data_IF_822328259410
#
_entry.id   IF_822328259410
#
_cell.length_a   1.000
_cell.length_b   1.000
_cell.length_c   1.000
_cell.angle_alpha   90.00
_cell.angle_beta   90.00
_cell.angle_gamma   90.00
#
_symmetry.space_group_name_H-M   'P 1'
#
loop_
_entity.id
_entity.type
_entity.pdbx_description
1 polymer ?
#
# COMPACT_ATOMS: atom_id res chain seq x y z
N UNK A 1 20.16 -11.55 11.18
CA UNK A 1 21.63 -11.16 11.40
C UNK A 1 22.04 -11.41 10.19
N UNK A 2 22.26 -12.38 9.21
CA UNK A 2 23.21 -12.35 8.29
C UNK A 2 22.80 -11.26 7.11
N UNK A 3 21.85 -10.77 6.80
CA UNK A 3 21.44 -9.61 6.04
C UNK A 3 22.14 -8.16 6.56
N UNK A 4 22.00 -8.26 7.74
CA UNK A 4 22.65 -6.74 8.26
C UNK A 4 23.74 -6.78 8.41
N UNK A 5 24.57 -7.94 8.70
CA UNK A 5 26.19 -7.67 8.51
C UNK A 5 26.57 -8.14 7.11
N UNK A 6 25.91 -8.36 6.16
CA UNK A 6 26.33 -8.23 4.88
C UNK A 6 26.20 -6.94 4.11
N UNK A 7 25.20 -6.10 4.48
CA UNK A 7 24.81 -4.84 4.30
C UNK A 7 26.18 -3.75 4.86
N UNK A 8 26.67 -4.20 6.07
CA UNK A 8 28.10 -3.76 6.93
C UNK A 8 29.22 -3.91 6.17
N UNK A 9 29.31 -4.98 5.96
CA UNK A 9 30.34 -5.03 5.16
C UNK A 9 30.10 -4.89 3.71
N UNK A 10 29.18 -4.79 2.61
CA UNK A 10 29.57 -4.23 1.49
C UNK A 10 29.95 -2.30 1.74
N UNK A 11 29.20 -2.16 2.54
CA UNK A 11 30.00 -0.18 2.60
C UNK A 11 30.90 -0.38 3.51
N UNK A 12 31.68 -0.84 3.87
CA UNK A 12 32.99 -0.52 4.46
C UNK A 12 34.20 -0.86 3.58
N UNK A 13 33.60 -1.51 2.66
CA UNK A 13 35.00 -2.49 1.59
C UNK A 13 34.82 -0.93 0.46
N UNK A 14 34.16 0.02 0.89
CA UNK A 14 34.34 1.34 -0.23
C UNK A 14 34.88 2.11 0.06
N UNK A 15 36.06 1.98 0.71
CA UNK A 15 36.95 3.35 1.58
C UNK A 15 37.93 3.27 1.18
N UNK A 16 38.19 4.20 -0.01
CA UNK A 16 39.24 5.28 0.55
C UNK A 16 39.23 6.31 1.17
N UNK A 17 39.11 6.64 2.49
CA UNK A 17 38.39 7.67 3.33
C UNK A 17 37.29 8.36 3.56
N UNK A 18 36.70 7.61 2.99
CA UNK A 18 35.25 8.15 3.04
C UNK A 18 34.30 7.40 4.49
N UNK A 19 33.89 8.53 5.82
CA UNK A 19 33.44 7.34 6.93
C UNK A 19 32.18 7.69 6.77
N UNK A 20 31.39 6.52 5.92
CA UNK A 20 30.00 6.60 6.49
C UNK A 20 29.76 6.43 7.88
N UNK A 21 28.45 7.12 8.65
CA UNK A 21 28.22 6.71 10.33
C UNK A 21 27.32 5.35 10.08
N UNK A 22 27.90 4.32 11.12
CA UNK A 22 27.58 3.13 11.26
C UNK A 22 26.67 3.48 12.08
N UNK A 23 25.58 2.48 11.82
CA UNK A 23 24.25 2.34 12.76
C UNK A 23 24.78 1.30 13.95
N UNK A 24 24.64 1.25 15.15
CA UNK A 24 24.99 0.47 15.86
C UNK A 24 24.01 -0.25 16.42
N UNK A 25 22.76 -1.03 15.72
CA UNK A 25 21.67 -2.12 15.88
C UNK A 25 22.43 -3.06 16.41
N UNK A 26 21.26 -3.37 17.72
CA UNK A 26 21.54 -5.21 18.02
C UNK A 26 20.14 -5.69 17.91
N UNK A 27 19.81 -6.51 17.58
CA UNK A 27 18.65 -7.86 17.43
C UNK A 27 18.58 -8.09 18.57
N UNK A 28 17.44 -8.52 19.03
CA UNK A 28 17.29 -8.91 20.90
C UNK A 28 16.45 -10.24 20.71
N UNK A 29 17.89 -10.83 21.43
CA UNK A 29 17.82 -12.57 21.56
C UNK A 29 16.74 -12.35 22.86
N UNK A 30 14.92 -12.72 22.58
CA UNK A 30 14.14 -12.97 22.92
C UNK A 30 13.51 -14.07 22.38
N UNK A 31 13.40 -15.47 23.40
CA UNK A 31 12.99 -16.76 23.20
C UNK A 31 11.64 -16.76 22.48
N UNK A 32 10.78 -15.43 22.58
CA UNK A 32 9.55 -14.90 21.67
C UNK A 32 9.91 -14.17 20.72
N UNK A 33 9.69 -14.57 19.30
CA UNK A 33 9.78 -13.63 18.12
C UNK A 33 8.98 -12.65 17.97
N UNK A 34 7.54 -12.76 18.23
CA UNK A 34 6.64 -11.66 18.98
C UNK A 34 6.97 -10.06 19.47
N UNK A 35 7.84 -10.92 20.68
CA UNK A 35 8.17 -9.76 21.80
C UNK A 35 9.58 -9.70 21.36
N UNK A 36 10.79 -10.35 20.88
CA UNK A 36 11.94 -9.77 19.98
C UNK A 36 11.68 -8.53 18.67
N UNK A 37 10.96 -8.89 17.88
CA UNK A 37 10.16 -8.04 16.96
C UNK A 37 9.76 -6.83 17.44
N UNK A 38 9.08 -6.70 18.31
CA UNK A 38 8.42 -5.44 19.27
C UNK A 38 9.26 -4.66 20.08
N UNK A 39 10.65 -5.57 20.27
CA UNK A 39 11.43 -4.55 21.11
C UNK A 39 12.41 -3.82 20.06
N UNK A 40 12.51 -4.52 19.38
CA UNK A 40 13.38 -4.18 17.67
C UNK A 40 13.09 -3.24 16.85
N UNK A 41 11.77 -3.42 16.48
CA UNK A 41 11.16 -2.01 16.32
C UNK A 41 10.94 -0.80 17.26
N UNK A 42 11.07 -0.90 18.38
CA UNK A 42 11.02 0.07 19.12
C UNK A 42 12.35 0.97 19.11
N UNK A 43 13.41 -0.14 19.40
CA UNK A 43 15.31 -0.04 18.98
C UNK A 43 15.46 1.11 17.72
N UNK A 44 14.64 0.70 16.40
CA UNK A 44 14.91 1.13 15.39
C UNK A 44 14.19 2.81 15.43
N UNK A 45 12.76 2.82 16.18
CA UNK A 45 12.30 4.37 16.08
C UNK A 45 13.31 4.95 17.29
N UNK A 46 14.12 4.49 18.16
CA UNK A 46 14.70 5.29 18.84
C UNK A 46 15.71 5.97 17.82
N UNK A 47 16.59 4.84 17.23
CA UNK A 47 17.69 5.20 16.14
C UNK A 47 17.03 5.81 15.11
N UNK A 48 16.19 6.04 14.61
CA UNK A 48 15.92 6.62 13.63
C UNK A 48 15.15 7.91 13.77
N UNK A 49 14.95 7.92 14.90
CA UNK A 49 14.31 9.27 15.08
C UNK A 49 15.02 10.85 15.03
N UNK A 50 14.50 11.68 14.15
CA UNK A 50 15.08 12.94 13.81
C UNK A 50 15.99 13.69 15.17
N UNK A 51 16.91 13.88 14.99
CA UNK A 51 17.70 14.78 16.20
C UNK A 51 17.38 15.92 16.57
N UNK A 52 16.74 15.93 17.63
CA UNK A 52 15.83 17.68 18.49
C UNK A 52 16.59 18.10 18.39
N UNK A 53 16.80 19.47 18.71
CA UNK A 53 17.32 20.90 19.30
C UNK A 53 17.34 20.52 20.86
N UNK A 54 18.01 20.82 21.73
CA UNK A 54 18.19 20.95 23.11
C UNK A 54 16.55 22.37 23.28
N UNK A 55 15.84 21.92 24.20
CA UNK A 55 14.71 22.90 24.48
C UNK A 55 15.00 24.41 25.27
N UNK A 56 16.20 24.45 25.56
CA UNK A 56 17.10 25.84 25.85
C UNK A 56 17.49 26.15 24.66
N UNK A 57 17.54 26.01 23.37
CA UNK A 57 18.55 26.64 22.28
C UNK A 57 17.71 27.44 21.56
N UNK A 58 18.12 28.96 22.10
CA UNK A 58 17.35 30.00 21.16
C UNK A 58 17.11 29.76 19.69
N UNK A 59 17.59 28.96 18.96
CA UNK A 59 17.08 28.35 17.29
C UNK A 59 15.81 27.41 17.96
N UNK A 60 15.84 26.88 18.99
CA UNK A 60 14.07 26.08 19.26
C UNK A 60 13.06 27.46 19.31
N UNK A 61 13.42 28.18 19.78
CA UNK A 61 12.76 28.82 20.84
C UNK A 61 11.71 30.19 19.24
N UNK A 62 12.65 30.22 18.22
CA UNK A 62 12.78 30.84 17.13
C UNK A 62 11.76 29.47 15.88
N UNK A 63 11.66 28.56 16.34
CA UNK A 63 10.92 27.79 14.98
C UNK A 63 11.08 26.52 15.06
N UNK A 64 13.13 26.28 15.10
CA UNK A 64 13.02 24.94 14.51
C UNK A 64 13.00 23.86 15.59
N UNK A 65 12.20 23.22 15.67
CA UNK A 65 12.50 21.77 16.66
C UNK A 65 13.75 20.89 16.24
N UNK A 66 14.15 20.50 15.08
CA UNK A 66 14.91 19.64 14.23
C UNK A 66 16.07 20.24 14.28
N UNK A 67 17.38 19.76 14.17
CA UNK A 67 18.83 20.14 14.19
C UNK A 67 18.99 20.14 12.66
N UNK A 68 18.75 19.09 12.60
CA UNK A 68 19.38 18.75 10.68
C UNK A 68 17.89 18.92 9.53
N UNK A 69 16.62 19.69 10.43
CA UNK A 69 15.88 19.79 9.27
C UNK A 69 16.20 21.12 8.50
N UNK A 70 16.89 21.23 7.55
CA UNK A 70 17.29 22.04 6.40
C UNK A 70 17.65 22.37 5.27
N UNK A 71 18.00 20.61 4.36
CA UNK A 71 18.62 20.57 3.41
C UNK A 71 17.68 18.94 3.47
N UNK A 72 17.17 18.80 1.93
CA UNK A 72 16.33 17.51 1.68
C UNK A 72 17.89 16.18 1.34
N UNK A 73 19.21 16.81 1.26
CA UNK A 73 20.22 15.87 1.21
C UNK A 73 21.47 15.89 2.27
N UNK A 74 20.29 16.24 3.71
CA UNK A 74 21.09 15.85 5.20
C UNK A 74 20.41 15.09 5.50
N UNK A 75 21.10 13.81 6.30
CA UNK A 75 20.64 13.36 7.37
C UNK A 75 20.22 13.45 8.56
N UNK A 76 18.77 13.23 8.71
CA UNK A 76 17.95 13.79 9.76
C UNK A 76 18.44 13.53 11.24
N UNK A 77 18.98 12.00 11.41
CA UNK A 77 19.63 11.70 12.58
C UNK A 77 20.42 12.27 13.07
N UNK A 78 21.61 11.84 11.90
CA UNK A 78 23.10 11.90 12.54
C UNK A 78 24.11 13.69 12.28
N UNK A 79 23.33 13.79 10.94
CA UNK A 79 23.73 15.26 10.08
C UNK A 79 24.58 15.11 9.37
N UNK A 80 25.24 13.89 8.73
CA UNK A 80 26.22 13.53 7.95
C UNK A 80 25.22 14.32 6.46
N UNK A 81 26.28 14.80 5.73
CA UNK A 81 25.57 15.25 4.27
C UNK A 81 25.64 14.30 3.02
N UNK A 82 24.89 13.80 2.72
CA UNK A 82 24.33 13.05 1.95
C UNK A 82 24.92 13.46 0.51
N UNK A 83 24.82 14.22 0.26
CA UNK A 83 24.87 15.05 -1.37
C UNK A 83 26.63 14.76 -1.33
N UNK A 84 27.86 15.20 -0.62
CA UNK A 84 28.82 14.75 -0.60
C UNK A 84 29.24 13.40 -0.73
N UNK A 85 28.35 12.59 0.71
CA UNK A 85 28.98 11.31 -0.06
C UNK A 85 28.41 10.72 -1.31
N UNK A 86 27.32 11.10 -1.84
CA UNK A 86 26.97 10.60 -3.32
C UNK A 86 28.18 10.66 -4.51
N UNK A 87 28.58 12.23 -4.03
CA UNK A 87 29.91 12.80 -5.15
C UNK A 87 30.79 12.45 -4.94
N UNK A 88 31.11 11.78 -3.46
CA UNK A 88 32.58 11.26 -3.27
C UNK A 88 32.68 9.72 -3.33
N UNK A 89 31.47 8.88 -2.82
CA UNK A 89 31.68 7.81 -3.01
C UNK A 89 30.73 6.92 -3.71
N UNK A 90 30.05 7.22 -4.93
CA UNK A 90 29.06 7.08 -5.49
C UNK A 90 27.80 6.85 -4.64
N UNK A 91 26.97 5.78 -5.73
CA UNK A 91 25.72 5.88 -5.03
C UNK A 91 25.73 4.47 -4.23
N UNK A 92 26.13 4.83 -2.95
CA UNK A 92 26.51 3.42 -2.14
C UNK A 92 24.90 2.70 -1.65
N UNK A 93 23.75 3.56 -1.95
CA UNK A 93 22.50 3.10 -1.78
C UNK A 93 22.04 1.77 -2.78
N UNK A 94 22.74 1.68 -3.85
CA UNK A 94 22.51 1.02 -4.64
C UNK A 94 23.35 -0.38 -4.63
N UNK A 95 24.55 -0.64 -3.57
CA UNK A 95 25.47 -1.64 -3.24
C UNK A 95 24.47 -2.34 -2.02
N UNK A 96 23.41 -1.92 -1.26
CA UNK A 96 22.32 -2.52 -0.39
C UNK A 96 21.09 -3.01 -0.93
N UNK A 97 21.42 -4.26 -0.97
CA UNK A 97 19.86 -5.13 -1.80
C UNK A 97 19.26 -5.66 -0.29
N UNK A 98 17.78 -5.71 -0.95
CA UNK A 98 17.01 -6.17 0.20
C UNK A 98 16.59 -7.37 -0.44
N UNK A 99 17.06 -8.83 0.11
CA UNK A 99 17.27 -10.17 -0.11
C UNK A 99 16.34 -10.62 -0.62
N UNK A 100 14.52 -10.62 0.12
CA UNK A 100 13.36 -10.57 -0.65
C UNK A 100 13.12 -10.17 -1.67
N UNK A 101 13.36 -8.98 -2.52
CA UNK A 101 12.67 -8.65 -3.51
C UNK A 101 13.98 -8.33 -4.48
N UNK A 102 15.41 -8.66 -4.08
CA UNK A 102 16.65 -8.09 -5.02
C UNK A 102 17.00 -6.80 -5.37
N UNK A 103 16.34 -6.35 -5.12
CA UNK A 103 16.19 -4.60 -5.82
C UNK A 103 16.63 -3.65 -4.51
N UNK A 104 17.67 -2.70 -5.03
CA UNK A 104 18.71 -1.88 -3.75
C UNK A 104 17.76 -1.20 -3.41
N UNK A 105 18.26 -0.08 -2.38
CA UNK A 105 17.68 0.52 -1.00
C UNK A 105 16.89 1.96 -2.79
N UNK A 106 17.88 2.10 -3.45
CA UNK A 106 17.91 3.47 -4.13
C UNK A 106 16.64 2.76 -4.86
N UNK A 107 16.32 1.83 -5.75
CA UNK A 107 15.21 1.36 -6.70
C UNK A 107 13.88 1.46 -5.44
N UNK A 108 13.96 1.08 -4.67
CA UNK A 108 12.54 0.88 -3.70
C UNK A 108 12.12 2.13 -3.06
N UNK A 109 13.14 3.24 -2.53
CA UNK A 109 12.81 4.57 -2.02
C UNK A 109 13.21 5.70 -3.16
N UNK A 110 13.73 5.77 -3.62
CA UNK A 110 14.06 6.74 -4.67
C UNK A 110 13.82 7.31 -6.21
N UNK A 111 13.28 5.71 -6.33
CA UNK A 111 12.15 5.90 -7.70
C UNK A 111 10.63 5.96 -7.16
N UNK A 112 9.85 6.81 -8.00
CA UNK A 112 8.65 6.54 -7.44
C UNK A 112 7.86 5.62 -8.27
N UNK A 113 7.18 4.87 -8.00
CA UNK A 113 6.69 3.91 -8.11
C UNK A 113 5.04 3.26 -9.09
N UNK A 114 4.91 4.92 -9.45
CA UNK A 114 3.67 5.30 -10.45
C UNK A 114 4.47 6.08 -11.65
N UNK A 115 5.26 6.96 -11.62
CA UNK A 115 6.04 7.53 -12.47
C UNK A 115 7.02 7.54 -12.82
N UNK A 116 7.52 6.32 -12.25
CA UNK A 116 9.54 5.91 -12.65
C UNK A 116 10.33 7.27 -12.43
N UNK A 117 9.76 8.28 -11.81
CA UNK A 117 10.97 9.61 -11.55
C UNK A 117 12.14 9.27 -10.38
N UNK A 118 12.98 9.94 -10.48
CA UNK A 118 13.61 10.04 -9.28
C UNK A 118 13.30 10.91 -8.41
N UNK A 119 12.98 10.40 -7.12
CA UNK A 119 12.34 11.82 -6.21
C UNK A 119 13.74 11.20 -4.59
N UNK A 120 13.87 11.76 -3.93
CA UNK A 120 14.76 12.17 -2.85
C UNK A 120 13.92 11.14 -1.80
N UNK A 121 14.13 10.72 -1.17
CA UNK A 121 13.87 9.86 0.22
C UNK A 121 13.57 11.29 1.31
N UNK A 122 12.35 11.66 1.81
CA UNK A 122 12.11 12.20 2.52
C UNK A 122 11.65 11.84 4.10
N UNK A 123 12.37 11.93 5.04
CA UNK A 123 12.36 11.62 6.30
C UNK A 123 11.39 12.28 7.08
N UNK A 124 10.24 12.05 7.93
CA UNK A 124 9.17 12.23 8.73
C UNK A 124 9.40 12.10 10.02
N UNK A 125 8.84 13.47 10.93
CA UNK A 125 9.27 13.59 12.64
C UNK A 125 8.89 12.24 13.38
N UNK A 126 7.86 11.29 12.84
CA UNK A 126 7.79 9.74 13.60
C UNK A 126 8.14 8.93 13.09
N UNK A 127 9.34 9.12 12.19
CA UNK A 127 9.92 7.92 11.10
C UNK A 127 9.33 7.48 9.94
N UNK A 128 7.78 7.02 10.38
CA UNK A 128 7.08 6.08 9.65
C UNK A 128 5.41 7.06 9.22
N UNK A 129 5.69 8.25 10.55
CA UNK A 129 4.31 9.37 10.53
C UNK A 129 4.24 10.33 10.97
N UNK A 130 3.68 11.48 10.59
CA UNK A 130 3.60 12.87 11.32
C UNK A 130 4.23 13.71 10.15
N UNK A 131 4.67 14.69 10.19
CA UNK A 131 5.10 15.95 8.95
C UNK A 131 6.02 15.18 8.58
N UNK A 132 6.22 15.84 6.88
CA UNK A 132 7.85 15.42 6.42
C UNK A 132 9.09 16.47 6.91
N UNK A 133 9.80 16.40 6.52
CA UNK A 133 11.17 16.91 7.07
C UNK A 133 11.86 17.47 5.78
N UNK A 134 12.71 18.61 5.75
CA UNK A 134 13.42 18.81 4.66
C UNK A 134 14.69 18.39 5.03
N UNK A 135 14.77 16.85 4.84
CA UNK A 135 16.11 15.99 5.34
C UNK A 135 15.74 14.55 4.66
N UNK A 136 16.86 13.85 4.30
CA UNK A 136 16.92 12.72 4.16
C UNK A 136 17.40 11.44 5.31
N UNK A 137 17.80 10.22 4.86
CA UNK A 137 18.21 9.38 5.39
C UNK A 137 19.81 9.00 4.96
N UNK A 138 20.83 8.96 5.70
CA UNK A 138 22.21 8.25 5.35
C UNK A 138 21.84 6.49 4.96
N UNK A 139 22.68 6.06 4.20
CA UNK A 139 22.50 4.95 3.57
C UNK A 139 22.34 3.61 4.63
N UNK A 140 23.03 3.64 5.73
CA UNK A 140 23.10 2.98 6.96
C UNK A 140 21.40 2.98 7.79
N UNK A 141 21.13 3.90 7.92
CA UNK A 141 19.83 4.58 8.74
C UNK A 141 18.64 4.56 7.65
N UNK A 142 18.94 4.22 6.34
CA UNK A 142 17.43 4.14 5.44
C UNK A 142 18.24 2.80 5.03
N UNK A 143 19.20 1.77 5.63
CA UNK A 143 18.42 0.40 5.58
C UNK A 143 17.88 0.16 6.91
N UNK A 144 18.10 0.27 8.03
CA UNK A 144 17.49 0.41 9.33
C UNK A 144 16.29 0.89 8.64
N UNK A 145 15.88 1.62 8.14
CA UNK A 145 14.31 2.18 8.07
C UNK A 145 13.16 0.89 7.31
N UNK A 146 14.16 0.74 6.50
CA UNK A 146 13.74 -0.88 5.51
C UNK A 146 13.22 -1.61 6.52
N UNK A 147 14.33 -2.34 7.39
CA UNK A 147 14.22 -3.44 8.13
C UNK A 147 12.62 -2.85 9.25
N UNK A 148 12.75 -1.97 9.67
CA UNK A 148 11.61 -1.50 10.76
C UNK A 148 10.37 -1.50 9.44
N UNK A 149 10.82 -1.29 8.29
CA UNK A 149 8.84 -1.49 7.29
C UNK A 149 8.61 -2.49 7.45
N UNK A 150 9.75 -3.59 7.49
CA UNK A 150 9.37 -4.79 6.90
C UNK A 150 8.79 -5.47 8.52
N UNK A 151 9.22 -5.50 9.62
CA UNK A 151 9.41 -5.71 10.84
C UNK A 151 7.85 -5.35 10.87
N UNK A 152 7.32 -4.00 11.09
CA UNK A 152 6.04 -3.04 11.04
C UNK A 152 4.74 -4.53 10.76
N UNK A 153 5.22 -4.63 8.95
CA UNK A 153 4.20 -5.06 8.07
C UNK A 153 4.28 -7.05 8.51
N UNK A 154 5.16 -7.37 8.68
CA UNK A 154 5.21 -8.81 9.94
C UNK A 154 4.18 -8.75 10.83
N UNK A 155 4.49 -8.06 11.82
CA UNK A 155 3.63 -7.50 13.05
C UNK A 155 2.18 -7.03 12.93
N UNK A 156 2.26 -6.70 11.92
CA UNK A 156 0.58 -6.53 11.34
C UNK A 156 -0.28 -7.27 10.51
N UNK A 157 0.86 -8.40 9.61
CA UNK A 157 0.43 -9.49 9.14
C UNK A 157 -0.41 -10.38 10.32
N UNK A 158 0.82 -10.65 11.45
CA UNK A 158 0.32 -11.92 12.76
C UNK A 158 -0.70 -11.29 13.81
N UNK A 159 -0.93 -9.76 13.58
CA UNK A 159 -2.33 -9.26 14.43
C UNK A 159 -3.21 -9.24 13.60
N UNK A 160 -3.46 -9.39 12.25
CA UNK A 160 -4.43 -9.80 11.26
C UNK A 160 -4.72 -11.21 11.62
N UNK A 161 -3.87 -12.42 11.32
CA UNK A 161 -4.33 -13.91 11.58
C UNK A 161 -4.26 -14.16 13.12
N UNK A 162 -4.19 -13.37 13.82
CA UNK A 162 -4.68 -13.67 15.88
C UNK A 162 -5.67 -13.26 15.73
N UNK A 163 -6.34 -12.78 14.84
CA UNK A 163 -7.89 -12.40 15.21
C UNK A 163 -7.97 -11.50 16.27
N UNK A 164 -7.02 -10.35 16.50
CA UNK A 164 -6.96 -8.54 16.86
C UNK A 164 -8.73 -8.67 17.21
N UNK A 165 -8.77 -8.62 18.43
CA UNK A 165 -10.14 -8.39 18.90
C UNK A 165 -10.38 -7.27 18.59
N UNK A 166 -11.82 -6.67 18.21
CA UNK A 166 -12.11 -5.44 17.37
C UNK A 166 -12.06 -4.09 18.50
N UNK A 167 -11.62 -4.53 19.85
CA UNK A 167 -10.94 -3.51 20.82
C UNK A 167 -9.25 -3.06 20.35
N UNK A 168 -8.56 -4.30 20.08
CA UNK A 168 -7.04 -3.50 19.60
C UNK A 168 -7.20 -2.91 18.12
N UNK A 169 -7.94 -3.26 17.29
CA UNK A 169 -8.25 -2.08 15.99
C UNK A 169 -8.70 -0.93 16.41
N UNK A 170 -9.76 -0.48 17.60
CA UNK A 170 -10.00 0.35 17.97
C UNK A 170 -8.85 1.22 18.73
N UNK A 171 -7.87 0.78 19.52
CA UNK A 171 -7.33 1.44 20.04
C UNK A 171 -5.97 1.95 19.48
N UNK A 172 -5.89 1.48 18.24
CA UNK A 172 -4.69 2.00 17.02
C UNK A 172 -5.52 3.04 16.34
N UNK A 173 -6.71 3.87 17.17
CA UNK A 173 -7.28 4.84 16.46
C UNK A 173 -7.78 4.60 14.81
N UNK A 174 -7.86 3.65 14.26
CA UNK A 174 -8.02 3.11 13.03
C UNK A 174 -9.48 2.73 13.38
N UNK A 175 -10.62 3.70 13.02
CA UNK A 175 -11.95 3.36 12.57
C UNK A 175 -11.89 2.20 11.40
N UNK A 176 -12.17 1.24 12.04
CA UNK A 176 -12.82 0.51 10.94
C UNK A 176 -14.27 0.47 10.62
N UNK A 177 -14.45 1.70 9.57
CA UNK A 177 -16.21 1.55 9.30
C UNK A 177 -15.63 0.72 8.08
N UNK A 178 -16.19 -0.70 9.00
CA UNK A 178 -16.89 -1.91 7.71
C UNK A 178 -17.92 -1.40 7.57
N UNK A 179 -18.05 -0.76 6.05
CA UNK A 179 -18.74 -0.55 5.64
C UNK A 179 -19.46 -1.99 5.56
N UNK A 180 -20.29 -2.79 6.24
CA UNK A 180 -21.18 -3.93 5.93
C UNK A 180 -21.65 -3.97 4.36
N UNK A 181 -20.63 -4.37 3.55
CA UNK A 181 -21.13 -4.93 2.28
C UNK A 181 -21.89 -5.78 2.80
N UNK A 182 -23.14 -5.73 3.04
CA UNK A 182 -23.83 -6.42 3.54
C UNK A 182 -24.07 -7.13 2.14
N UNK A 183 -23.85 -8.25 1.62
CA UNK A 183 -24.14 -9.39 0.54
C UNK A 183 -25.52 -8.92 0.80
N UNK A 184 -25.37 -7.98 -0.34
CA UNK A 184 -27.65 -7.79 -0.77
C UNK A 184 -27.45 -9.11 -0.97
N UNK A 185 -28.01 -10.33 -0.65
CA UNK A 185 -28.55 -11.65 -1.26
C UNK A 185 -29.61 -11.09 -1.60
N UNK A 186 -29.58 -10.33 -3.11
CA UNK A 186 -30.62 -10.00 -3.56
C UNK A 186 -31.10 -11.32 -3.60
N UNK A 187 -32.63 -11.50 -3.47
CA UNK A 187 -33.47 -12.64 -3.36
C UNK A 187 -33.33 -12.90 -4.54
N UNK A 188 -32.82 -14.11 -4.22
CA UNK A 188 -32.89 -15.11 -5.88
C UNK A 188 -34.10 -15.10 -6.46
N UNK A 189 -34.71 -14.65 -6.98
CA UNK A 189 -36.20 -14.43 -7.83
C UNK A 189 -36.09 -15.24 -9.12
N UNK A 190 -35.26 -16.18 -8.64
CA UNK A 190 -34.99 -17.28 -9.96
C UNK A 190 -36.62 -18.40 -9.91
N UNK A 191 -37.01 -18.55 -10.53
CA UNK A 191 -38.33 -18.94 -11.28
C UNK A 191 -37.98 -20.69 -10.67
N UNK A 192 -39.10 -21.47 -9.95
CA UNK A 192 -38.34 -22.62 -9.28
C UNK A 192 -38.52 -23.94 -9.94
N UNK A 193 -38.70 -23.47 -11.77
CA UNK A 193 -38.54 -24.52 -12.64
C UNK A 193 -36.77 -24.21 -13.00
N UNK A 194 -35.93 -23.45 -13.00
CA UNK A 194 -34.67 -22.99 -12.84
C UNK A 194 -33.58 -23.93 -11.65
N UNK A 195 -34.25 -24.09 -10.77
CA UNK A 195 -33.53 -25.03 -9.43
C UNK A 195 -33.00 -26.42 -9.80
N UNK A 196 -33.69 -27.05 -10.82
CA UNK A 196 -32.58 -27.97 -11.59
C UNK A 196 -31.48 -27.96 -11.74
N UNK A 197 -31.19 -26.54 -13.03
CA UNK A 197 -30.05 -25.96 -13.25
C UNK A 197 -29.08 -25.43 -12.04
N UNK A 198 -29.14 -25.61 -10.83
CA UNK A 198 -28.69 -25.00 -9.64
C UNK A 198 -27.29 -25.07 -9.65
N UNK A 199 -27.15 -26.98 -10.03
CA UNK A 199 -25.60 -27.61 -10.46
C UNK A 199 -24.84 -26.69 -11.70
N UNK A 200 -25.25 -26.46 -12.59
CA UNK A 200 -24.50 -25.80 -13.55
C UNK A 200 -24.50 -24.52 -13.39
N UNK A 201 -25.69 -23.57 -12.62
CA UNK A 201 -24.97 -22.07 -12.41
C UNK A 201 -23.61 -22.11 -11.04
N UNK A 202 -24.17 -22.85 -10.60
CA UNK A 202 -22.53 -23.59 -9.35
C UNK A 202 -20.79 -24.15 -9.82
N UNK A 203 -21.60 -24.62 -11.05
CA UNK A 203 -20.05 -25.04 -12.19
C UNK A 203 -19.81 -23.41 -13.15
N UNK A 204 -20.22 -22.73 -13.64
CA UNK A 204 -20.07 -21.90 -13.86
C UNK A 204 -19.90 -20.48 -13.13
N UNK A 205 -19.86 -20.16 -11.66
CA UNK A 205 -19.66 -19.10 -10.96
C UNK A 205 -18.21 -19.86 -10.56
N UNK A 206 -17.70 -21.03 -10.26
CA UNK A 206 -16.45 -21.88 -10.29
C UNK A 206 -15.77 -21.67 -11.20
N UNK A 207 -15.97 -21.22 -12.02
CA UNK A 207 -15.50 -21.11 -13.61
C UNK A 207 -15.05 -19.78 -13.73
N UNK A 208 -15.45 -18.63 -13.39
CA UNK A 208 -15.49 -17.54 -13.13
C UNK A 208 -15.84 -17.08 -14.24
N UNK A 209 -17.19 -17.55 -14.97
CA UNK A 209 -18.32 -17.20 -16.02
C UNK A 209 -18.91 -16.42 -15.81
N UNK A 210 -19.26 -15.25 -16.22
CA UNK A 210 -20.35 -14.02 -15.98
C UNK A 210 -21.61 -14.31 -16.13
N UNK A 211 -22.62 -14.30 -15.55
CA UNK A 211 -24.04 -14.57 -15.36
C UNK A 211 -24.70 -13.18 -15.35
N UNK A 212 -25.03 -12.40 -16.62
CA UNK A 212 -25.53 -11.88 -16.90
C UNK A 212 -27.48 -11.71 -16.42
N UNK A 213 -27.89 -10.41 -15.39
CA UNK A 213 -29.29 -10.96 -14.66
C UNK A 213 -30.37 -9.53 -15.06
N UNK A 214 -31.37 -10.03 -16.40
CA UNK A 214 -31.86 -8.34 -16.29
C UNK A 214 -32.93 -8.45 -15.61
N UNK A 215 -33.06 -7.29 -14.63
CA UNK A 215 -34.07 -6.74 -13.56
C UNK A 215 -34.82 -6.19 -14.59
N UNK A 216 -36.34 -6.51 -14.13
CA UNK A 216 -37.60 -5.44 -14.82
C UNK A 216 -37.69 -4.45 -13.78
N UNK A 217 -37.86 -2.71 -14.21
CA UNK A 217 -37.30 -2.20 -13.60
C UNK A 217 -38.60 -1.57 -12.61
N UNK A 218 -39.70 -2.32 -13.38
CA UNK A 218 -41.06 -2.33 -12.60
C UNK A 218 -41.40 -3.10 -11.42
N UNK A 219 -40.94 -4.09 -11.53
CA UNK A 219 -41.54 -5.71 -10.85
C UNK A 219 -40.37 -6.29 -9.86
N UNK A 220 -38.68 -5.63 -10.04
CA UNK A 220 -37.56 -6.00 -9.67
C UNK A 220 -37.60 -7.55 -9.40
N UNK A 221 -37.97 -8.18 -10.57
CA UNK A 221 -37.50 -9.75 -10.87
C UNK A 221 -36.82 -9.64 -11.72
N UNK A 222 -36.31 -11.00 -12.13
CA UNK A 222 -35.07 -11.28 -13.08
C UNK A 222 -36.07 -11.63 -14.37
N UNK A 223 -36.20 -10.80 -15.69
CA UNK A 223 -36.83 -11.18 -16.77
C UNK A 223 -35.90 -12.41 -17.42
N UNK A 224 -34.61 -11.94 -17.55
CA UNK A 224 -33.72 -12.53 -18.60
C UNK A 224 -32.84 -12.93 -17.62
N UNK A 225 -32.02 -13.85 -18.14
CA UNK A 225 -30.51 -14.41 -17.88
C UNK A 225 -29.71 -14.74 -18.65
N UNK A 226 -28.79 -13.89 -18.87
CA UNK A 226 -27.92 -14.49 -20.08
C UNK A 226 -26.17 -15.24 -19.54
N UNK A 227 -26.21 -15.80 -20.20
CA UNK A 227 -24.69 -16.37 -20.66
C UNK A 227 -23.95 -16.56 -21.41
N UNK A 228 -22.83 -15.87 -22.03
CA UNK A 228 -22.21 -15.62 -22.90
C UNK A 228 -20.88 -15.89 -22.90
N UNK A 229 -20.06 -17.00 -23.26
CA UNK A 229 -19.23 -17.75 -23.48
C UNK A 229 -18.40 -17.03 -24.87
N UNK A 230 -17.23 -16.46 -24.37
CA UNK A 230 -16.04 -16.07 -25.78
C UNK A 230 -15.27 -16.92 -26.01
N UNK A 231 -15.18 -17.46 -27.29
CA UNK A 231 -14.43 -18.40 -27.19
C UNK A 231 -12.84 -18.38 -27.73
N UNK A 232 -12.93 -17.03 -27.56
CA UNK A 232 -11.68 -16.71 -27.96
C UNK A 232 -10.81 -16.94 -26.40
N UNK A 233 -11.57 -16.12 -25.32
CA UNK A 233 -10.69 -16.00 -24.36
C UNK A 233 -10.93 -17.59 -23.37
N UNK A 234 -11.29 -18.95 -23.98
CA UNK A 234 -11.77 -19.71 -23.84
C UNK A 234 -10.38 -21.03 -24.28
N UNK A 235 -9.69 -20.33 -25.31
CA UNK A 235 -8.59 -20.82 -26.47
C UNK A 235 -7.69 -20.31 -25.29
N UNK A 236 -7.63 -18.87 -25.30
CA UNK A 236 -6.33 -18.35 -24.70
C UNK A 236 -6.25 -18.73 -22.93
N UNK A 237 -6.81 -19.42 -22.24
CA UNK A 237 -5.97 -20.18 -21.24
C UNK A 237 -6.61 -19.12 -19.63
N UNK A 238 -7.58 -18.08 -20.31
CA UNK A 238 -7.32 -16.28 -18.79
C UNK A 238 -8.85 -15.88 -18.71
N UNK A 239 -9.81 -16.36 -17.82
CA UNK A 239 -10.79 -15.86 -17.75
C UNK A 239 -10.98 -14.71 -17.38
N UNK A 240 -9.79 -13.78 -16.80
CA UNK A 240 -10.11 -12.07 -15.90
C UNK A 240 -10.96 -11.38 -16.97
N UNK A 241 -10.65 -11.08 -18.06
CA UNK A 241 -11.61 -10.09 -19.02
C UNK A 241 -12.78 -9.82 -18.92
N UNK A 242 -13.85 -10.87 -18.88
CA UNK A 242 -15.41 -10.82 -18.71
C UNK A 242 -16.16 -9.76 -18.18
N UNK A 243 -15.04 -9.76 -16.52
CA UNK A 243 -16.05 -9.11 -15.42
C UNK A 243 -15.64 -7.81 -15.49
N UNK A 244 -14.91 -7.31 -16.08
CA UNK A 244 -15.27 -5.42 -16.71
C UNK A 244 -15.78 -5.35 -17.39
N UNK A 245 -16.08 -6.13 -18.61
CA UNK A 245 -17.04 -5.85 -19.61
C UNK A 245 -17.89 -5.85 -19.20
N UNK A 246 -18.89 -7.10 -18.13
CA UNK A 246 -20.05 -7.22 -18.05
C UNK A 246 -20.41 -6.19 -17.34
N UNK A 247 -19.57 -5.81 -16.86
CA UNK A 247 -19.89 -4.31 -15.66
C UNK A 247 -19.88 -3.16 -16.64
N UNK A 248 -19.30 -3.11 -17.31
CA UNK A 248 -19.16 -1.98 -18.36
C UNK A 248 -20.44 -1.87 -19.36
N UNK A 249 -21.28 -2.96 -19.71
CA UNK A 249 -22.66 -3.28 -20.17
C UNK A 249 -23.67 -2.60 -19.42
N UNK A 250 -23.83 -3.41 -18.42
CA UNK A 250 -24.83 -2.94 -16.97
C UNK A 250 -24.30 -1.57 -17.06
N UNK A 251 -23.76 -0.96 -16.47
CA UNK A 251 -23.43 0.82 -16.42
C UNK A 251 -24.31 1.26 -17.50
N UNK A 252 -24.09 1.03 -18.91
CA UNK A 252 -24.25 1.56 -19.96
C UNK A 252 -26.04 1.04 -20.53
N UNK A 253 -26.14 0.19 -20.06
CA UNK A 253 -27.98 0.07 -20.19
C UNK A 253 -28.70 0.88 -19.11
N UNK A 254 -28.27 0.77 -17.71
CA UNK A 254 -28.46 1.70 -16.93
C UNK A 254 -28.55 3.32 -17.37
N UNK A 255 -27.69 4.07 -17.78
CA UNK A 255 -27.80 5.13 -18.34
C UNK A 255 -28.73 5.92 -19.70
N UNK A 256 -29.56 4.93 -20.42
CA UNK A 256 -30.36 5.15 -21.65
C UNK A 256 -31.86 4.67 -21.00
N UNK A 257 -32.39 5.81 -19.85
CA UNK A 257 -33.67 6.25 -19.96
C UNK A 257 -34.24 6.85 -21.51
N UNK A 258 -35.13 6.55 -21.52
CA UNK A 258 -35.94 7.06 -22.63
C UNK A 258 -36.35 8.43 -22.94
N UNK A 259 -35.75 9.63 -23.99
CA UNK A 259 -36.04 10.50 -24.35
C UNK A 259 -37.52 10.46 -24.04
N UNK A 260 -38.16 12.13 -23.42
CA UNK A 260 -39.29 11.97 -23.37
C UNK A 260 -39.79 12.57 -25.00
N UNK A 261 -40.98 12.02 -25.10
CA UNK A 261 -41.50 11.96 -26.73
C UNK A 261 -41.91 14.09 -26.77
N UNK A 262 -41.79 14.22 -27.50
CA UNK A 262 -42.38 15.86 -28.55
C UNK A 262 -43.61 15.78 -27.82
N UNK A 263 -44.33 17.15 -27.35
CA UNK A 263 -45.82 17.25 -27.15
C UNK A 263 -46.45 17.37 -27.97
N UNK A 264 -47.10 17.80 -29.13
CA UNK A 264 -47.80 17.93 -29.67
C UNK A 264 -48.68 19.29 -29.06
N UNK A 265 -48.61 20.02 -29.61
CA UNK A 265 -49.23 21.39 -29.26
C UNK A 265 -50.41 21.53 -30.06
N UNK A 266 -51.66 20.99 -29.27
CA UNK A 266 -53.04 21.60 -30.18
C UNK A 266 -53.64 22.16 -29.46
N UNK A 267 -53.67 23.27 -29.81
CA UNK A 267 -54.44 24.79 -29.55
C UNK A 267 -55.22 24.98 -31.26
N UNK A 268 -56.23 24.98 -30.85
CA UNK A 268 -57.73 24.92 -31.77
C UNK A 268 -58.66 25.68 -31.18
N UNK A 269 -59.01 26.41 -31.04
CA UNK A 269 -60.36 27.28 -30.99
C UNK A 269 -60.50 27.99 -29.39
N UNK A 270 -60.66 29.34 -29.24
CA UNK A 270 -61.67 30.55 -29.07
C UNK A 270 -61.30 31.72 -29.88
#
# INVERSE_FOLDING_TARGET
MQQQASAQAAMNNVSEHIEVPQVNFYPSQHPNHKKARRKDIKQAYKLLSPTKRSIFSPKRAWGGKYRYNTNTMRCCVDGCDVEYLLRAAGNIYEQVFDDETGQSLWDIYFKNPVTGEIEAFIAREKVTSGRKLRATYCPEHLHLYHLLTKWEKEDEKEEEMSNGTLKSKLKKGVSTVAVPIATLKKKDNTPPILAKYEQFFAMLKQDNIPITHFTNSATGMNDLVMIVFDMRQFQAGNNTRLLHDALAMHKAQQQSAPLPLPQQQNEGNA
#
